data_IF_221234412194
#
_entry.id   IF_221234412194
#
_cell.length_a   1.000
_cell.length_b   1.000
_cell.length_c   1.000
_cell.angle_alpha   90.00
_cell.angle_beta   90.00
_cell.angle_gamma   90.00
#
_symmetry.space_group_name_H-M   'P 1'
#
loop_
_entity.id
_entity.type
_entity.pdbx_description
1 polymer ?
#
# COMPACT_ATOMS: atom_id res chain seq x y z
N UNK A 1 -1.09 -20.98 -31.79
CA UNK A 1 -1.36 -20.02 -32.95
C UNK A 1 -2.29 -19.02 -31.98
N UNK A 2 -1.24 -17.72 -31.91
CA UNK A 2 -2.09 -16.53 -31.45
C UNK A 2 -3.32 -15.78 -33.00
N UNK A 3 -4.47 -15.87 -32.32
CA UNK A 3 -5.39 -15.23 -32.87
C UNK A 3 -4.90 -13.81 -33.49
N UNK A 4 -4.08 -13.14 -34.14
CA UNK A 4 -4.33 -12.07 -34.87
C UNK A 4 -5.86 -11.35 -34.83
N UNK A 5 -5.99 -10.40 -33.36
CA UNK A 5 -7.27 -9.50 -33.38
C UNK A 5 -7.13 -8.51 -34.94
N UNK A 6 -7.88 -8.59 -35.56
CA UNK A 6 -8.01 -7.93 -36.54
C UNK A 6 -8.21 -6.12 -35.92
N UNK A 7 -7.11 -4.84 -36.83
CA UNK A 7 -7.31 -3.91 -36.60
C UNK A 7 -8.62 -3.52 -36.45
N UNK A 8 -9.58 -2.48 -35.60
CA UNK A 8 -10.90 -2.09 -35.56
C UNK A 8 -10.85 -1.23 -36.88
N UNK A 9 -9.76 -0.58 -37.31
CA UNK A 9 -9.52 0.41 -38.52
C UNK A 9 -8.73 -0.18 -39.63
N UNK A 10 -9.60 0.19 -40.94
CA UNK A 10 -8.94 -0.47 -42.07
C UNK A 10 -7.44 0.95 -42.13
N UNK A 11 -6.35 0.32 -43.27
CA UNK A 11 -5.77 1.28 -43.71
C UNK A 11 -6.03 2.40 -44.50
N UNK A 12 -6.80 1.70 -45.24
CA UNK A 12 -7.51 3.23 -45.98
C UNK A 12 -7.94 4.40 -44.78
N UNK A 13 -8.77 3.94 -44.16
CA UNK A 13 -9.56 5.15 -43.16
C UNK A 13 -8.28 6.01 -42.07
N UNK A 14 -7.27 4.77 -41.86
CA UNK A 14 -6.04 5.60 -41.22
C UNK A 14 -5.34 6.85 -41.72
N UNK A 15 -4.99 6.04 -43.42
CA UNK A 15 -4.61 6.96 -44.39
C UNK A 15 -5.28 8.52 -44.95
N UNK A 16 -6.57 7.97 -44.84
CA UNK A 16 -7.28 8.94 -45.06
C UNK A 16 -7.49 10.14 -43.87
N UNK A 17 -7.34 9.44 -42.50
CA UNK A 17 -7.39 10.72 -41.22
C UNK A 17 -6.05 11.28 -41.57
N UNK A 18 -4.74 10.94 -42.19
CA UNK A 18 -3.62 11.23 -41.69
C UNK A 18 -3.22 11.63 -42.97
N UNK A 19 -4.30 12.52 -43.78
CA UNK A 19 -3.93 12.53 -45.03
C UNK A 19 -3.78 14.48 -44.80
N UNK A 20 -2.23 14.82 -45.52
CA UNK A 20 -1.67 16.21 -45.69
C UNK A 20 -1.74 16.74 -44.16
N UNK A 21 -1.58 15.22 -42.86
CA UNK A 21 -1.08 16.07 -41.08
C UNK A 21 0.14 16.08 -40.93
N UNK A 22 0.74 16.99 -40.59
CA UNK A 22 2.26 16.11 -39.84
C UNK A 22 2.29 15.36 -38.87
N UNK A 23 3.11 14.42 -38.60
CA UNK A 23 3.13 13.49 -37.82
C UNK A 23 3.41 13.95 -36.34
N UNK A 24 3.96 15.33 -36.69
CA UNK A 24 4.01 16.29 -34.96
C UNK A 24 2.91 16.49 -34.08
N UNK A 25 2.08 16.81 -35.11
CA UNK A 25 0.81 17.79 -34.37
C UNK A 25 -0.27 16.26 -34.35
N UNK A 26 -0.11 15.05 -35.08
CA UNK A 26 -1.56 13.88 -35.44
C UNK A 26 -1.16 13.21 -33.45
N UNK A 27 -0.61 13.56 -32.95
CA UNK A 27 -0.09 12.77 -31.41
C UNK A 27 -0.81 13.45 -30.37
N UNK A 28 -0.60 15.24 -30.77
CA UNK A 28 -0.83 15.74 -29.61
C UNK A 28 -2.01 16.08 -29.84
N UNK A 29 -2.29 16.58 -28.15
CA UNK A 29 -3.89 16.59 -26.77
C UNK A 29 -4.60 17.63 -28.22
N UNK A 30 -4.21 18.48 -28.87
CA UNK A 30 -4.82 19.07 -29.87
C UNK A 30 -4.90 19.16 -31.38
N UNK A 31 -4.37 17.86 -31.54
CA UNK A 31 -4.10 17.36 -32.78
C UNK A 31 -5.01 16.57 -32.80
N UNK A 32 -4.89 15.40 -34.15
CA UNK A 32 -6.09 14.81 -34.89
C UNK A 32 -6.65 13.72 -33.64
N UNK A 33 -5.66 13.38 -33.07
CA UNK A 33 -6.47 12.54 -31.56
C UNK A 33 -7.30 12.80 -30.70
N UNK A 34 -7.04 14.03 -30.26
CA UNK A 34 -8.03 15.21 -29.45
C UNK A 34 -9.37 15.38 -30.87
N UNK A 35 -9.32 15.35 -31.72
CA UNK A 35 -10.35 15.31 -32.38
C UNK A 35 -11.07 14.64 -32.45
N UNK A 36 -10.45 13.23 -32.56
CA UNK A 36 -11.32 11.90 -32.87
C UNK A 36 -11.55 11.57 -31.68
N UNK A 37 -11.55 11.85 -30.06
CA UNK A 37 -11.70 11.55 -29.05
C UNK A 37 -12.82 12.46 -28.82
N UNK A 38 -13.39 13.46 -29.44
CA UNK A 38 -14.46 14.93 -29.21
C UNK A 38 -14.87 14.05 -30.02
N UNK A 39 -15.05 13.81 -31.35
CA UNK A 39 -15.85 13.43 -31.89
C UNK A 39 -16.33 11.83 -31.64
N UNK A 40 -15.65 11.09 -30.99
CA UNK A 40 -16.18 9.76 -30.59
C UNK A 40 -16.87 9.99 -29.37
N UNK A 41 -16.79 11.02 -28.53
CA UNK A 41 -17.26 11.16 -27.02
C UNK A 41 -18.64 11.71 -27.23
N UNK A 42 -18.47 12.83 -28.69
CA UNK A 42 -19.94 13.46 -28.84
C UNK A 42 -20.85 12.21 -29.24
N UNK A 43 -20.38 11.60 -30.34
CA UNK A 43 -21.08 10.41 -31.11
C UNK A 43 -22.02 9.34 -29.63
N UNK A 44 -20.78 8.94 -28.87
CA UNK A 44 -21.67 7.85 -27.84
C UNK A 44 -22.74 8.85 -26.94
N UNK A 45 -22.73 10.04 -26.71
CA UNK A 45 -23.56 11.07 -26.05
C UNK A 45 -24.99 11.06 -26.61
N UNK A 46 -24.87 11.35 -28.13
CA UNK A 46 -25.98 11.51 -28.56
C UNK A 46 -26.50 10.19 -28.98
N UNK A 47 -25.86 9.07 -28.98
CA UNK A 47 -26.34 7.70 -29.17
C UNK A 47 -27.05 7.41 -27.66
N UNK A 48 -26.93 8.25 -26.64
CA UNK A 48 -27.48 7.66 -25.19
C UNK A 48 -28.34 8.68 -25.71
N UNK A 49 -28.44 10.10 -25.86
CA UNK A 49 -29.76 10.55 -25.96
C UNK A 49 -30.98 9.72 -27.12
N UNK A 50 -30.59 9.07 -27.76
CA UNK A 50 -31.35 8.23 -28.59
C UNK A 50 -32.11 7.55 -27.62
N UNK A 51 -31.53 6.91 -27.33
CA UNK A 51 -31.92 5.31 -26.27
C UNK A 51 -32.63 6.28 -25.47
N UNK A 52 -32.80 6.86 -24.39
CA UNK A 52 -33.14 7.57 -23.56
C UNK A 52 -34.88 8.17 -24.48
N UNK A 53 -34.72 8.80 -25.44
CA UNK A 53 -35.93 9.63 -26.25
C UNK A 53 -36.14 8.49 -26.54
N UNK A 54 -36.12 6.72 -26.82
CA UNK A 54 -37.08 5.86 -27.30
C UNK A 54 -37.70 5.19 -26.33
N UNK A 55 -37.03 5.49 -24.55
CA UNK A 55 -37.70 4.78 -23.67
C UNK A 55 -38.97 5.42 -23.19
N UNK A 56 -38.67 6.90 -23.36
CA UNK A 56 -39.85 8.12 -23.03
C UNK A 56 -40.64 8.05 -23.79
N UNK A 57 -40.44 7.47 -24.99
CA UNK A 57 -41.29 7.95 -26.31
C UNK A 57 -41.99 6.33 -26.00
N UNK A 58 -41.79 4.97 -25.73
CA UNK A 58 -42.62 4.12 -25.20
C UNK A 58 -43.73 4.76 -23.97
N UNK A 59 -43.21 5.33 -23.37
CA UNK A 59 -44.21 5.95 -22.03
C UNK A 59 -45.05 7.23 -22.76
N UNK A 60 -44.92 7.52 -23.93
CA UNK A 60 -45.73 8.47 -24.26
C UNK A 60 -45.32 9.89 -24.04
N UNK A 61 -44.00 10.25 -23.20
CA UNK A 61 -43.80 11.36 -22.42
C UNK A 61 -43.83 12.56 -23.04
N UNK A 62 -43.76 12.48 -24.65
CA UNK A 62 -43.81 13.67 -25.74
C UNK A 62 -42.28 14.42 -25.85
N UNK A 63 -41.10 13.48 -25.55
CA UNK A 63 -40.17 14.23 -25.61
C UNK A 63 -39.29 14.23 -26.51
N UNK A 64 -38.28 14.91 -26.94
CA UNK A 64 -37.40 15.40 -27.86
C UNK A 64 -36.10 15.98 -27.92
N UNK A 65 -35.76 16.17 -28.64
CA UNK A 65 -33.85 16.83 -28.81
C UNK A 65 -34.22 18.52 -28.79
N UNK A 66 -33.34 18.96 -27.80
CA UNK A 66 -33.35 20.12 -27.21
C UNK A 66 -32.42 20.85 -27.45
N UNK A 67 -31.45 20.67 -28.51
CA UNK A 67 -30.23 21.18 -28.96
C UNK A 67 -28.62 21.05 -27.93
N UNK A 68 -28.07 21.69 -28.08
CA UNK A 68 -26.66 21.00 -26.55
C UNK A 68 -26.00 22.26 -26.16
N UNK A 69 -25.67 21.76 -25.00
CA UNK A 69 -24.26 22.76 -24.42
C UNK A 69 -23.06 22.56 -24.46
N UNK A 70 -22.41 23.16 -24.26
CA UNK A 70 -20.39 23.36 -24.65
C UNK A 70 -20.32 22.92 -22.75
N UNK A 71 -19.34 21.63 -22.87
CA UNK A 71 -18.99 21.62 -21.44
C UNK A 71 -17.52 21.37 -21.55
N UNK A 72 -16.71 22.03 -20.71
CA UNK A 72 -15.14 21.58 -20.76
C UNK A 72 -14.71 20.30 -19.94
N UNK A 73 -14.30 19.32 -20.40
CA UNK A 73 -14.09 17.83 -20.11
C UNK A 73 -12.70 17.73 -19.96
N UNK A 74 -11.75 17.27 -18.59
CA UNK A 74 -10.33 17.33 -18.71
C UNK A 74 -10.36 16.11 -19.17
N UNK A 75 -9.55 15.45 -19.92
CA UNK A 75 -9.22 14.19 -20.13
C UNK A 75 -8.08 13.84 -19.91
N UNK A 76 -7.53 12.29 -20.11
CA UNK A 76 -6.10 12.10 -19.82
C UNK A 76 -5.02 12.90 -20.82
N UNK A 77 -5.12 13.40 -21.96
CA UNK A 77 -4.66 13.80 -22.95
C UNK A 77 -4.85 15.87 -22.89
N UNK A 78 -5.67 16.06 -21.82
CA UNK A 78 -5.70 17.22 -21.97
C UNK A 78 -7.55 17.87 -22.00
N UNK A 79 -7.73 19.04 -22.25
CA UNK A 79 -9.08 19.43 -22.12
C UNK A 79 -9.63 19.52 -23.31
N UNK A 80 -11.22 18.64 -23.55
CA UNK A 80 -11.63 18.56 -24.56
C UNK A 80 -12.96 19.46 -24.69
N UNK A 81 -13.15 20.16 -25.37
CA UNK A 81 -14.73 21.10 -25.64
C UNK A 81 -15.49 20.25 -25.99
N UNK A 82 -16.76 19.52 -25.31
CA UNK A 82 -17.93 18.71 -25.96
C UNK A 82 -19.16 19.37 -25.86
N UNK A 83 -19.69 19.05 -27.02
CA UNK A 83 -20.98 18.79 -27.00
C UNK A 83 -22.04 18.49 -26.69
N UNK A 84 -22.65 18.81 -25.67
CA UNK A 84 -23.69 17.90 -24.62
C UNK A 84 -24.78 17.63 -24.82
N UNK A 85 -25.76 17.18 -25.86
CA UNK A 85 -26.77 16.84 -26.01
C UNK A 85 -28.07 17.27 -25.02
N UNK A 86 -29.38 18.02 -25.48
CA UNK A 86 -30.43 17.91 -24.18
C UNK A 86 -31.44 17.55 -25.04
N UNK A 87 -32.27 16.76 -23.93
CA UNK A 87 -33.78 16.47 -24.33
C UNK A 87 -34.93 17.90 -23.94
N UNK A 88 -35.54 17.97 -24.50
CA UNK A 88 -36.74 19.53 -23.95
C UNK A 88 -37.31 19.14 -22.58
N UNK A 89 -37.55 18.03 -22.26
CA UNK A 89 -38.02 18.26 -20.39
C UNK A 89 -36.30 18.27 -19.60
N UNK A 90 -35.89 18.20 -20.42
CA UNK A 90 -34.43 18.66 -19.13
C UNK A 90 -33.87 16.80 -17.92
N UNK A 91 -34.44 15.92 -18.58
CA UNK A 91 -34.65 15.15 -17.77
C UNK A 91 -33.33 14.13 -17.80
N UNK A 92 -32.39 14.25 -19.91
CA UNK A 92 -31.52 13.44 -20.44
C UNK A 92 -30.19 13.62 -18.82
N UNK A 93 -29.66 12.16 -18.66
CA UNK A 93 -28.64 12.37 -17.88
C UNK A 93 -27.35 11.90 -18.26
N UNK A 94 -26.14 11.73 -19.20
CA UNK A 94 -25.69 11.17 -19.46
C UNK A 94 -24.68 10.17 -18.66
N UNK A 95 -24.62 8.92 -19.37
CA UNK A 95 -23.69 7.91 -17.97
C UNK A 95 -22.51 8.13 -18.69
N UNK A 96 -22.04 8.74 -19.72
CA UNK A 96 -20.41 8.86 -20.17
C UNK A 96 -20.08 10.35 -19.44
N UNK A 97 -20.99 11.00 -19.60
CA UNK A 97 -20.52 12.51 -18.53
C UNK A 97 -21.55 13.12 -17.61
N UNK A 98 -21.74 12.26 -16.73
CA UNK A 98 -22.85 12.87 -16.04
C UNK A 98 -22.71 14.61 -15.50
N UNK A 99 -24.18 14.85 -15.20
CA UNK A 99 -23.94 16.51 -15.46
C UNK A 99 -23.45 16.43 -13.50
N UNK A 100 -22.59 17.66 -13.91
CA UNK A 100 -21.64 18.23 -13.32
C UNK A 100 -20.35 17.94 -13.11
N UNK A 101 -19.99 16.23 -14.03
CA UNK A 101 -18.64 16.02 -13.91
C UNK A 101 -17.65 16.86 -15.18
N UNK A 102 -16.53 16.97 -14.78
CA UNK A 102 -15.86 17.88 -15.54
C UNK A 102 -14.60 16.84 -16.04
N UNK A 103 -14.75 15.80 -15.77
CA UNK A 103 -13.48 14.78 -16.14
C UNK A 103 -13.51 13.35 -16.04
N UNK A 104 -13.03 12.99 -17.20
CA UNK A 104 -12.99 11.56 -17.55
C UNK A 104 -12.52 10.42 -16.24
N UNK A 105 -12.92 9.32 -15.95
CA UNK A 105 -12.31 8.63 -14.81
C UNK A 105 -11.04 8.47 -15.09
N UNK A 106 -10.56 8.25 -15.92
CA UNK A 106 -9.00 8.03 -16.04
C UNK A 106 -7.93 9.56 -15.71
N UNK A 107 -8.63 10.54 -15.95
CA UNK A 107 -7.71 11.59 -15.80
C UNK A 107 -7.90 11.63 -13.49
N UNK A 108 -9.17 11.07 -12.35
CA UNK A 108 -8.80 10.72 -12.10
C UNK A 108 -7.72 10.33 -11.09
N UNK A 109 -7.46 8.78 -12.04
CA UNK A 109 -6.57 7.82 -11.63
C UNK A 109 -5.19 8.24 -11.88
N UNK A 110 -4.83 9.17 -12.71
CA UNK A 110 -3.04 9.74 -12.94
C UNK A 110 -2.55 10.76 -11.64
N UNK A 111 -4.15 11.42 -11.28
CA UNK A 111 -3.93 12.42 -9.68
C UNK A 111 -3.78 11.71 -8.66
N UNK A 112 -4.42 10.53 -8.67
CA UNK A 112 -4.37 9.08 -7.09
C UNK A 112 -2.98 8.33 -7.75
N UNK A 113 -2.47 8.51 -8.91
CA UNK A 113 -0.94 8.05 -9.06
C UNK A 113 0.35 8.75 -8.87
N UNK A 114 0.05 10.17 -8.96
CA UNK A 114 0.96 11.12 -8.61
C UNK A 114 0.95 10.89 -7.03
N UNK A 115 -0.28 11.20 -6.70
CA UNK A 115 -0.57 11.36 -5.22
C UNK A 115 0.04 9.35 -4.50
N UNK A 116 -0.11 8.56 -4.98
CA UNK A 116 0.77 7.50 -4.27
C UNK A 116 1.99 7.57 -4.10
N UNK A 117 2.70 8.37 -5.50
CA UNK A 117 3.96 9.21 -5.35
C UNK A 117 4.30 9.78 -4.34
N UNK A 118 3.85 10.11 -3.75
CA UNK A 118 4.66 11.65 -2.81
C UNK A 118 4.02 12.71 -3.23
N UNK A 119 3.65 13.54 -4.15
CA UNK A 119 3.54 14.53 -4.43
C UNK A 119 2.26 14.93 -3.91
N UNK A 120 3.37 16.59 -3.85
CA UNK A 120 1.99 17.65 -2.95
C UNK A 120 0.62 17.80 -3.52
N UNK A 121 -0.25 18.47 -2.76
CA UNK A 121 -1.43 18.74 -3.80
C UNK A 121 -0.77 19.80 -4.76
N UNK A 122 -0.32 20.49 -4.70
CA UNK A 122 0.52 21.74 -5.45
C UNK A 122 1.29 21.26 -6.29
N UNK A 123 2.58 20.29 -5.88
CA UNK A 123 3.41 19.60 -7.17
C UNK A 123 2.58 18.84 -8.30
N UNK A 124 1.25 18.43 -7.68
CA UNK A 124 0.43 18.01 -8.85
C UNK A 124 -0.10 18.45 -9.47
N UNK A 125 -0.53 19.77 -8.93
CA UNK A 125 -1.28 20.79 -9.95
C UNK A 125 -0.54 21.31 -11.13
N UNK A 126 0.81 21.81 -10.29
CA UNK A 126 2.10 22.40 -11.35
C UNK A 126 2.20 21.00 -12.67
N UNK A 127 2.59 20.66 -11.85
CA UNK A 127 2.70 18.90 -12.93
C UNK A 127 1.39 18.55 -14.12
N UNK A 128 0.66 18.66 -13.92
CA UNK A 128 -0.59 18.90 -14.64
C UNK A 128 -0.68 19.68 -15.48
N UNK A 129 -0.58 20.82 -15.13
CA UNK A 129 -0.65 21.99 -15.70
C UNK A 129 0.35 21.99 -16.86
N UNK A 130 1.83 21.57 -16.53
CA UNK A 130 2.87 21.35 -17.32
C UNK A 130 2.75 19.76 -18.49
N UNK A 131 2.40 19.30 -18.25
CA UNK A 131 2.32 18.14 -19.21
C UNK A 131 1.28 17.98 -19.87
N UNK A 132 -0.34 18.21 -19.19
CA UNK A 132 -1.55 18.47 -19.64
C UNK A 132 -2.41 19.71 -20.26
N UNK A 133 -1.53 20.72 -20.35
CA UNK A 133 -2.27 22.02 -19.95
C UNK A 133 -3.44 22.14 -19.50
N UNK A 134 -3.77 21.49 -18.42
CA UNK A 134 -5.31 21.59 -17.63
C UNK A 134 -4.60 22.20 -16.46
N UNK A 135 -5.72 23.16 -16.02
CA UNK A 135 -5.45 23.74 -14.81
C UNK A 135 -6.78 23.35 -13.56
N UNK A 136 -6.11 22.69 -12.82
CA UNK A 136 -6.58 22.12 -12.01
C UNK A 136 -6.50 22.79 -10.16
N UNK A 137 -7.30 22.84 -9.20
CA UNK A 137 -7.32 23.46 -7.95
C UNK A 137 -6.41 22.58 -7.11
N UNK A 138 -5.60 22.72 -6.17
CA UNK A 138 -5.21 21.62 -4.82
C UNK A 138 -6.35 21.02 -4.56
N UNK A 139 -7.62 21.77 -4.21
CA UNK A 139 -8.76 21.20 -3.78
C UNK A 139 -9.67 20.15 -4.39
N UNK A 140 -9.39 20.60 -5.63
CA UNK A 140 -9.99 19.11 -6.79
C UNK A 140 -9.23 18.45 -6.38
N UNK A 141 -7.85 18.28 -6.40
CA UNK A 141 -7.17 17.04 -5.95
C UNK A 141 -7.10 16.48 -4.93
N UNK A 142 -7.55 17.12 -3.32
CA UNK A 142 -7.67 16.45 -2.30
C UNK A 142 -8.83 15.87 -3.12
N UNK A 143 -10.30 16.76 -3.03
CA UNK A 143 -11.66 15.66 -3.74
C UNK A 143 -10.90 14.31 -4.09
N UNK A 144 -10.25 14.35 -5.07
CA UNK A 144 -10.37 13.17 -5.74
C UNK A 144 -9.55 12.08 -5.07
N UNK A 145 -8.49 12.80 -4.30
CA UNK A 145 -7.89 11.48 -3.32
C UNK A 145 -8.53 11.24 -2.47
N UNK A 146 -9.40 11.86 -1.97
CA UNK A 146 -10.85 11.60 -0.85
C UNK A 146 -11.37 10.45 -0.83
N UNK A 147 -11.69 10.15 -2.64
CA UNK A 147 -12.70 8.89 -2.86
C UNK A 147 -11.80 7.64 -2.26
N UNK A 148 -10.25 7.44 -2.32
CA UNK A 148 -9.28 6.72 -1.74
C UNK A 148 -9.79 6.10 -0.20
N UNK A 149 -9.99 7.23 0.54
CA UNK A 149 -10.88 6.74 2.02
C UNK A 149 -11.91 5.78 2.39
N UNK A 150 -12.14 5.69 1.41
CA UNK A 150 -13.95 4.62 1.47
C UNK A 150 -12.83 2.96 0.72
N UNK A 151 -12.15 2.92 0.16
CA UNK A 151 -11.26 1.95 -0.21
C UNK A 151 -10.46 1.80 0.60
N UNK A 152 -9.74 2.58 1.51
CA UNK A 152 -9.05 2.45 2.84
C UNK A 152 -9.59 1.86 3.68
N UNK A 153 -10.94 2.50 4.34
CA UNK A 153 -12.06 1.48 5.26
C UNK A 153 -12.31 0.24 4.45
N UNK A 154 -12.96 0.02 2.97
CA UNK A 154 -12.99 -1.33 3.19
C UNK A 154 -12.20 -2.26 2.91
N UNK A 155 -10.84 -1.70 2.33
CA UNK A 155 -9.47 -2.49 3.03
C UNK A 155 -9.50 -3.00 4.34
N UNK A 156 -9.43 -2.04 5.06
CA UNK A 156 -9.12 -2.67 6.51
C UNK A 156 -10.36 -3.28 7.30
N UNK A 157 -11.38 -3.07 6.85
CA UNK A 157 -12.41 -3.86 7.23
C UNK A 157 -12.19 -5.35 6.84
N UNK A 158 -11.85 -5.72 5.82
CA UNK A 158 -11.98 -6.83 5.28
C UNK A 158 -11.56 -8.00 5.64
N UNK A 159 -12.46 -9.27 5.56
CA UNK A 159 -12.34 -10.69 5.83
C UNK A 159 -10.62 -10.93 5.78
N UNK A 160 -10.06 -11.55 6.87
CA UNK A 160 -8.66 -12.15 6.69
C UNK A 160 -8.69 -13.82 6.50
N UNK A 161 -7.61 -14.23 6.45
CA UNK A 161 -7.57 -15.86 6.17
C UNK A 161 -7.59 -16.43 8.17
N UNK A 162 -7.99 -17.61 8.37
CA UNK A 162 -8.48 -17.95 9.72
C UNK A 162 -7.05 -17.93 10.37
N UNK A 163 -6.02 -18.45 9.57
CA UNK A 163 -4.77 -18.83 10.14
C UNK A 163 -3.66 -18.25 9.39
N UNK A 164 -3.12 -17.85 10.19
CA UNK A 164 -0.90 -17.23 10.06
C UNK A 164 -0.35 -18.03 10.50
N UNK A 165 0.40 -18.46 9.73
CA UNK A 165 1.99 -19.23 9.97
C UNK A 165 2.79 -18.11 10.41
N UNK A 166 3.13 -17.07 10.35
CA UNK A 166 3.78 -15.85 10.76
C UNK A 166 3.28 -14.67 10.52
N UNK A 167 3.20 -13.68 12.21
CA UNK A 167 2.77 -12.05 11.95
C UNK A 167 3.48 -11.34 11.94
N UNK A 168 4.10 -10.34 11.26
CA UNK A 168 4.98 -9.67 11.95
C UNK A 168 4.25 -8.14 12.29
N UNK A 169 4.75 -7.10 13.32
CA UNK A 169 4.38 -5.84 13.69
C UNK A 169 5.59 -5.18 13.67
N UNK A 170 5.22 -4.01 13.37
CA UNK A 170 6.35 -3.23 13.09
C UNK A 170 6.03 -2.17 13.01
N UNK A 171 6.32 -0.70 13.34
CA UNK A 171 6.14 0.60 13.26
C UNK A 171 7.17 1.39 12.61
N UNK A 172 6.26 2.37 11.88
CA UNK A 172 7.16 3.60 11.72
C UNK A 172 6.47 4.99 11.81
N UNK A 173 7.51 6.11 11.95
CA UNK A 173 7.55 7.09 13.03
C UNK A 173 7.34 8.33 11.68
N UNK A 174 5.88 8.97 11.39
CA UNK A 174 5.29 10.18 10.25
C UNK A 174 4.85 11.46 11.46
N UNK A 175 5.15 12.63 10.75
CA UNK A 175 5.33 13.78 11.08
C UNK A 175 3.55 13.73 11.28
N UNK A 176 2.28 14.02 11.83
CA UNK A 176 1.02 14.26 11.33
C UNK A 176 0.70 15.52 12.23
N UNK A 177 -0.30 16.20 11.98
CA UNK A 177 -0.46 17.64 12.34
C UNK A 177 -1.89 17.21 13.19
N UNK A 178 -1.89 17.67 14.57
CA UNK A 178 -2.78 17.41 15.89
C UNK A 178 -3.27 18.34 16.28
N UNK A 179 -4.57 18.53 16.99
CA UNK A 179 -4.54 20.15 17.51
C UNK A 179 -4.07 20.95 17.42
N UNK A 180 -3.63 21.01 16.25
CA UNK A 180 -3.06 22.47 15.82
C UNK A 180 -1.30 22.26 15.93
N UNK A 181 -0.64 21.39 16.32
CA UNK A 181 0.46 20.64 16.47
C UNK A 181 1.01 19.67 15.80
N UNK A 182 2.44 19.62 15.15
CA UNK A 182 2.85 18.24 14.54
C UNK A 182 3.83 17.48 15.16
N UNK A 183 2.78 16.19 15.50
CA UNK A 183 3.11 15.20 16.72
C UNK A 183 4.02 13.91 15.64
N UNK A 184 5.05 13.65 15.91
CA UNK A 184 5.39 12.57 15.62
C UNK A 184 4.59 11.31 16.26
N UNK A 185 4.13 10.76 15.28
CA UNK A 185 3.04 9.39 15.70
C UNK A 185 3.49 7.87 14.98
N UNK A 186 3.19 7.22 15.76
CA UNK A 186 3.33 5.35 15.28
C UNK A 186 2.01 5.27 14.32
N UNK A 187 2.58 5.00 12.73
CA UNK A 187 2.42 4.28 12.02
C UNK A 187 2.43 2.25 12.35
N UNK A 188 1.63 1.76 12.64
CA UNK A 188 1.61 0.11 13.14
C UNK A 188 1.32 -0.35 11.72
N UNK A 189 2.22 -1.79 11.26
CA UNK A 189 1.79 -2.17 10.06
C UNK A 189 1.74 -3.62 10.33
N UNK A 190 0.99 -4.77 10.00
CA UNK A 190 0.97 -6.15 10.13
C UNK A 190 0.96 -7.03 9.29
N UNK A 191 2.03 -7.33 8.78
CA UNK A 191 2.51 -8.46 7.59
C UNK A 191 1.89 -9.79 8.01
N UNK A 192 0.65 -10.72 7.72
CA UNK A 192 0.67 -11.97 7.80
C UNK A 192 1.64 -12.87 6.22
N UNK A 193 2.17 -13.76 7.19
CA UNK A 193 2.48 -14.90 6.13
C UNK A 193 1.41 -16.12 6.29
N UNK A 194 1.36 -16.59 5.07
CA UNK A 194 0.11 -17.32 5.28
C UNK A 194 0.09 -18.83 5.54
N UNK A 195 -0.23 -19.84 5.64
CA UNK A 195 -0.05 -21.42 4.96
C UNK A 195 0.97 -21.60 3.90
N UNK A 196 0.08 -20.90 3.29
CA UNK A 196 0.93 -21.39 1.70
C UNK A 196 1.74 -20.62 1.22
N UNK A 197 2.54 -19.48 2.32
CA UNK A 197 3.78 -18.91 2.03
C UNK A 197 3.50 -17.27 1.39
N UNK A 198 2.09 -17.45 0.88
CA UNK A 198 1.97 -15.63 0.55
C UNK A 198 1.97 -14.56 1.39
N UNK A 199 2.52 -13.76 1.64
CA UNK A 199 2.46 -12.39 2.01
C UNK A 199 1.33 -11.51 1.75
N UNK A 200 0.64 -10.98 2.90
CA UNK A 200 -0.45 -9.63 2.56
C UNK A 200 -0.30 -8.80 4.15
N UNK A 201 -0.54 -7.53 3.87
CA UNK A 201 -0.60 -6.50 4.82
C UNK A 201 -2.58 -6.91 5.44
N UNK A 202 -1.98 -7.43 6.58
CA UNK A 202 -3.42 -7.02 7.66
C UNK A 202 -4.01 -5.93 7.60
N UNK A 203 -3.39 -4.90 7.73
CA UNK A 203 -4.17 -3.40 8.61
C UNK A 203 -2.53 -2.45 8.56
N UNK A 204 -3.34 -0.92 8.92
CA UNK A 204 -2.62 -0.02 9.07
C UNK A 204 -3.50 0.60 10.41
N UNK A 205 -2.80 0.83 11.49
CA UNK A 205 -3.52 1.50 12.96
C UNK A 205 -2.18 3.12 13.19
N UNK A 206 -2.82 3.76 13.21
CA UNK A 206 -1.82 5.14 13.79
C UNK A 206 -2.20 5.51 15.08
N UNK A 207 -1.58 5.43 15.65
CA UNK A 207 -1.61 5.90 17.24
C UNK A 207 -0.77 6.89 18.11
N UNK A 208 -0.79 7.34 18.96
CA UNK A 208 0.32 8.53 19.58
C UNK A 208 0.70 8.03 20.52
N UNK A 209 0.27 7.07 21.45
CA UNK A 209 0.30 6.26 22.72
C UNK A 209 0.28 5.18 22.48
N UNK A 210 1.61 4.20 22.64
CA UNK A 210 1.43 2.76 22.54
C UNK A 210 0.91 2.01 24.00
N UNK A 211 0.30 1.08 23.98
CA UNK A 211 -0.20 0.64 25.47
C UNK A 211 -1.06 -0.72 25.02
N UNK A 212 -1.04 -1.07 26.28
CA UNK A 212 -1.89 -2.34 26.40
C UNK A 212 -3.59 -2.13 25.58
N UNK A 213 -4.32 -1.44 26.14
CA UNK A 213 -5.48 -1.54 25.21
C UNK A 213 -5.30 -1.07 23.81
N UNK A 214 -4.20 -0.02 23.69
CA UNK A 214 -4.26 -0.21 21.84
C UNK A 214 -4.33 -1.50 21.24
N UNK A 215 -3.24 -2.30 22.01
CA UNK A 215 -3.00 -3.70 21.20
C UNK A 215 -3.80 -4.78 21.45
N UNK A 216 -4.77 -4.77 22.83
CA UNK A 216 -5.67 -5.19 22.34
C UNK A 216 -6.91 -5.33 22.14
N UNK A 217 -7.12 -3.94 21.39
CA UNK A 217 -8.01 -3.70 20.27
C UNK A 217 -7.68 -4.06 19.18
N UNK A 218 -6.36 -3.96 18.37
CA UNK A 218 -5.58 -3.88 17.37
C UNK A 218 -6.11 -5.86 17.17
N UNK A 219 -5.39 -6.86 18.14
CA UNK A 219 -5.95 -8.43 18.27
C UNK A 219 -7.07 -8.39 17.88
N UNK A 220 -8.05 -7.99 18.72
CA UNK A 220 -9.48 -8.07 18.84
C UNK A 220 -10.19 -7.62 17.18
N UNK A 221 -9.37 -6.43 16.87
CA UNK A 221 -9.86 -6.22 15.04
C UNK A 221 -9.34 -7.24 14.37
N UNK A 222 -8.72 -7.93 14.38
CA UNK A 222 -7.84 -9.20 13.17
C UNK A 222 -9.21 -9.96 13.98
N UNK A 223 -9.25 -10.61 15.00
CA UNK A 223 -10.16 -11.94 15.49
C UNK A 223 -11.40 -11.21 15.09
N UNK A 224 -12.32 -10.28 14.89
CA UNK A 224 -13.02 -10.02 13.99
C UNK A 224 -13.54 -10.03 12.88
N UNK A 225 -12.16 -10.20 12.43
CA UNK A 225 -11.87 -9.97 10.74
C UNK A 225 -11.95 -11.55 10.17
N UNK A 226 -11.87 -12.57 11.28
CA UNK A 226 -11.68 -13.91 10.85
C UNK A 226 -10.59 -14.68 11.09
N UNK A 227 -9.73 -14.07 11.74
CA UNK A 227 -8.04 -14.73 12.24
C UNK A 227 -8.59 -15.30 13.40
N UNK A 228 -8.43 -16.71 13.53
CA UNK A 228 -8.74 -17.73 14.64
C UNK A 228 -7.71 -18.04 15.01
N UNK A 229 -6.44 -18.21 14.05
CA UNK A 229 -5.42 -18.77 14.84
C UNK A 229 -3.90 -17.61 14.33
N UNK A 230 -2.62 -17.71 15.01
CA UNK A 230 -1.71 -17.19 14.38
C UNK A 230 -0.44 -18.13 15.12
N UNK A 231 0.30 -18.78 14.18
CA UNK A 231 1.07 -19.69 15.16
C UNK A 231 2.48 -18.84 15.64
N UNK A 232 3.02 -17.73 14.58
CA UNK A 232 4.33 -17.14 15.62
C UNK A 232 4.19 -15.83 15.59
N UNK A 233 4.03 -14.85 16.26
CA UNK A 233 3.59 -13.25 16.08
C UNK A 233 5.16 -12.54 16.79
N UNK A 234 5.58 -12.26 15.37
CA UNK A 234 6.97 -11.15 15.64
C UNK A 234 6.98 -9.84 15.97
N UNK A 235 7.29 -9.67 17.04
CA UNK A 235 6.90 -7.95 17.74
C UNK A 235 7.87 -7.59 18.27
N UNK A 236 8.07 -6.27 18.27
CA UNK A 236 9.30 -5.31 18.82
C UNK A 236 8.88 -5.58 20.73
N UNK A 237 9.34 -5.24 21.59
CA UNK A 237 9.43 -5.59 22.90
C UNK A 237 8.99 -4.26 23.28
N UNK A 238 7.80 -4.42 23.05
CA UNK A 238 7.00 -3.12 23.12
C UNK A 238 6.53 -3.52 24.37
N UNK A 239 6.03 -3.04 25.55
CA UNK A 239 5.48 -3.15 26.95
C UNK A 239 3.99 -3.74 26.63
N UNK A 240 3.49 -4.42 26.86
CA UNK A 240 2.30 -4.92 27.15
C UNK A 240 1.48 -5.37 25.63
N UNK A 241 2.27 -5.72 24.49
CA UNK A 241 1.79 -6.15 23.25
C UNK A 241 1.74 -7.61 23.59
N UNK A 242 3.09 -8.75 23.84
CA UNK A 242 2.89 -9.73 24.45
C UNK A 242 1.72 -10.18 24.91
N UNK A 243 1.38 -9.66 26.27
CA UNK A 243 -0.27 -10.06 27.21
C UNK A 243 -1.33 -9.78 26.23
N UNK A 244 -0.86 -8.79 25.03
CA UNK A 244 -2.46 -8.51 24.58
C UNK A 244 -2.96 -9.44 23.32
N UNK A 245 -1.66 -9.90 22.42
CA UNK A 245 -1.59 -10.96 21.95
C UNK A 245 -1.78 -12.20 22.30
N UNK A 246 -1.29 -12.82 23.78
CA UNK A 246 -1.77 -14.02 24.26
C UNK A 246 -3.15 -14.00 24.80
N UNK A 247 -3.60 -12.76 25.37
CA UNK A 247 -5.43 -12.24 25.55
C UNK A 247 -6.33 -12.72 24.87
N UNK A 248 -6.03 -13.04 23.33
CA UNK A 248 -6.66 -12.72 22.30
C UNK A 248 -6.72 -14.32 21.78
N UNK A 249 -4.70 -14.51 21.03
CA UNK A 249 -4.57 -15.48 20.76
C UNK A 249 -3.53 -16.79 21.63
N UNK A 250 -4.39 -17.11 22.58
CA UNK A 250 -3.41 -18.15 23.55
C UNK A 250 -2.14 -18.97 23.18
N UNK A 251 -2.65 -19.54 22.51
CA UNK A 251 -1.72 -20.61 21.59
C UNK A 251 -0.28 -20.20 20.74
N UNK A 252 -0.34 -18.88 20.58
CA UNK A 252 0.72 -18.10 19.91
C UNK A 252 1.74 -18.29 20.22
N UNK A 253 2.40 -18.21 19.96
CA UNK A 253 4.07 -18.47 19.67
C UNK A 253 4.65 -16.68 19.81
N UNK A 254 5.12 -16.18 20.68
CA UNK A 254 4.95 -14.81 21.07
C UNK A 254 6.83 -14.37 20.70
N UNK A 255 7.36 -14.34 19.31
CA UNK A 255 8.56 -13.78 19.42
C UNK A 255 9.37 -12.58 19.16
N UNK A 256 10.59 -12.07 20.18
CA UNK A 256 10.94 -10.38 19.64
C UNK A 256 11.69 -10.25 18.69
N UNK A 257 11.39 -9.62 18.11
CA UNK A 257 12.03 -9.38 16.49
C UNK A 257 13.78 -8.87 16.75
N UNK A 258 14.51 -10.17 16.42
CA UNK A 258 15.70 -10.38 16.16
C UNK A 258 16.02 -9.01 15.43
N UNK A 259 15.66 -9.18 14.77
CA UNK A 259 16.13 -7.66 13.52
C UNK A 259 16.19 -6.66 14.33
N UNK A 260 15.30 -5.96 14.97
CA UNK A 260 15.28 -4.61 15.45
C UNK A 260 16.17 -4.69 16.99
N UNK A 261 16.56 -5.75 17.64
CA UNK A 261 17.40 -6.16 18.92
C UNK A 261 18.91 -5.87 17.92
N UNK A 262 19.18 -6.25 16.81
CA UNK A 262 20.32 -6.38 16.25
C UNK A 262 20.47 -4.67 16.00
N UNK A 263 19.54 -4.34 15.21
CA UNK A 263 19.50 -2.80 14.61
C UNK A 263 19.91 -1.99 15.61
N UNK A 264 19.01 -1.69 16.95
CA UNK A 264 19.37 -0.96 18.43
C UNK A 264 21.05 -1.24 18.80
N UNK A 265 21.07 -2.78 18.26
CA UNK A 265 22.94 -2.91 18.89
C UNK A 265 23.62 -2.40 17.96
N UNK A 266 23.66 -1.87 16.83
CA UNK A 266 24.40 -1.60 15.42
C UNK A 266 24.25 -0.04 15.80
N UNK A 267 23.36 0.16 16.46
CA UNK A 267 23.12 1.96 16.70
C UNK A 267 23.96 2.38 17.81
N UNK A 268 24.46 1.84 18.67
CA UNK A 268 25.17 2.29 19.66
C UNK A 268 26.92 2.33 19.66
N UNK A 269 27.42 1.94 18.11
CA UNK A 269 28.30 1.86 17.31
C UNK A 269 28.15 3.16 16.47
N UNK A 270 29.27 3.06 16.54
CA UNK A 270 29.73 5.00 15.65
C UNK A 270 30.04 4.10 14.18
N UNK A 271 29.44 4.82 12.74
CA UNK A 271 29.18 4.14 11.81
C UNK A 271 30.30 3.57 11.23
N UNK A 272 31.55 3.92 11.34
CA UNK A 272 32.37 3.03 10.73
C UNK A 272 32.58 1.46 11.41
N UNK A 273 31.96 1.29 12.06
CA UNK A 273 32.04 0.17 12.95
C UNK A 273 30.53 -0.95 12.78
N UNK A 274 29.62 -0.22 12.57
CA UNK A 274 28.34 -1.02 12.33
C UNK A 274 29.01 -2.42 11.75
N UNK A 275 29.18 -2.36 10.56
CA UNK A 275 29.34 -3.80 9.67
C UNK A 275 29.88 -4.45 10.01
N UNK A 276 31.23 -4.40 10.73
CA UNK A 276 32.03 -5.50 11.75
C UNK A 276 30.80 -5.64 13.17
N UNK A 277 30.49 -4.93 13.93
CA UNK A 277 29.63 -5.07 14.54
C UNK A 277 28.05 -5.94 14.35
N UNK A 278 28.21 -5.95 13.65
CA UNK A 278 26.68 -6.46 12.86
C UNK A 278 27.15 -8.17 12.49
N UNK A 279 28.67 -8.56 12.11
CA UNK A 279 29.40 -9.66 11.75
C UNK A 279 29.45 -10.44 13.07
N UNK A 280 30.14 -9.54 14.12
CA UNK A 280 30.41 -10.11 15.09
C UNK A 280 29.15 -10.54 16.13
N UNK A 281 27.68 -9.64 16.14
CA UNK A 281 26.47 -10.50 16.58
C UNK A 281 26.07 -11.87 15.75
N UNK A 282 26.59 -11.81 14.89
CA UNK A 282 25.83 -13.53 13.51
C UNK A 282 25.68 -14.46 14.52
N UNK A 283 26.92 -14.83 15.31
CA UNK A 283 27.28 -16.18 16.01
C UNK A 283 25.97 -16.32 17.05
N UNK A 284 25.86 -15.46 17.48
CA UNK A 284 24.78 -15.15 18.77
C UNK A 284 23.20 -15.94 17.77
N UNK A 285 22.68 -14.93 16.83
CA UNK A 285 21.27 -15.58 16.43
C UNK A 285 21.49 -16.83 15.65
N UNK A 286 22.40 -17.21 15.05
CA UNK A 286 22.85 -18.33 13.73
C UNK A 286 23.28 -19.59 14.80
N UNK A 287 23.59 -19.44 16.37
CA UNK A 287 23.72 -20.37 16.77
C UNK A 287 23.04 -21.63 16.70
N UNK A 288 23.21 -22.96 16.86
CA UNK A 288 22.35 -24.15 16.47
C UNK A 288 21.68 -24.63 17.70
N UNK A 289 21.68 -23.58 18.96
CA UNK A 289 20.78 -23.82 20.23
C UNK A 289 21.25 -23.19 21.14
N UNK A 290 20.58 -22.76 22.35
CA UNK A 290 20.46 -21.85 23.13
C UNK A 290 21.99 -21.75 23.84
N UNK A 291 22.57 -22.97 24.00
CA UNK A 291 23.91 -23.01 25.08
C UNK A 291 25.18 -22.53 23.74
N UNK A 292 24.77 -22.69 22.72
CA UNK A 292 25.99 -22.12 21.54
C UNK A 292 26.07 -20.34 21.29
N UNK A 293 24.71 -20.20 21.49
CA UNK A 293 24.35 -19.05 21.67
C UNK A 293 24.84 -17.83 22.52
N UNK A 294 24.73 -18.36 23.93
CA UNK A 294 24.65 -17.96 25.22
C UNK A 294 26.78 -18.07 25.41
N UNK A 295 26.96 -18.91 24.63
CA UNK A 295 28.74 -18.79 24.79
C UNK A 295 29.02 -17.67 23.88
N UNK A 296 28.49 -17.40 22.21
CA UNK A 296 28.83 -16.75 21.37
C UNK A 296 28.31 -14.95 22.27
N UNK A 297 27.91 -15.45 22.83
CA UNK A 297 27.05 -14.03 23.72
C UNK A 297 28.34 -13.81 24.48
N UNK A 298 28.70 -14.47 25.27
CA UNK A 298 29.98 -14.52 26.37
C UNK A 298 30.92 -13.67 25.76
N UNK A 299 31.48 -15.14 24.12
CA UNK A 299 32.57 -14.50 23.69
C UNK A 299 32.33 -13.11 23.06
N UNK A 300 31.36 -12.69 22.82
CA UNK A 300 31.24 -11.19 22.08
C UNK A 300 31.27 -10.13 23.26
N UNK A 301 30.80 -10.47 24.55
CA UNK A 301 31.16 -9.64 25.48
C UNK A 301 32.74 -9.73 26.45
N UNK A 302 33.61 -10.53 26.46
CA UNK A 302 34.70 -10.82 27.10
C UNK A 302 36.24 -10.72 25.63
N UNK A 303 35.11 -10.27 24.46
CA UNK A 303 36.17 -9.77 23.51
C UNK A 303 36.25 -8.50 23.36
N UNK A 304 37.01 -7.89 22.14
CA UNK A 304 37.21 -6.45 21.75
C UNK A 304 35.62 -5.94 21.74
N UNK A 305 35.09 -6.67 21.16
CA UNK A 305 33.70 -5.66 21.00
C UNK A 305 33.02 -5.21 21.91
N UNK A 306 32.66 -6.38 22.95
CA UNK A 306 32.12 -6.16 24.34
C UNK A 306 33.16 -4.76 25.28
N UNK A 307 34.33 -5.14 25.52
CA UNK A 307 35.45 -3.84 25.28
C UNK A 307 34.82 -2.47 25.05
N UNK A 308 35.04 -2.50 23.73
CA UNK A 308 34.82 -1.29 23.43
C UNK A 308 33.09 -0.93 23.70
N UNK A 309 32.16 -1.82 23.04
CA UNK A 309 30.97 -1.51 23.10
C UNK A 309 29.93 -2.25 24.50
N UNK A 310 30.21 -2.14 25.51
CA UNK A 310 29.59 -3.15 26.83
C UNK A 310 28.32 -3.03 26.57
N UNK A 311 27.86 -1.80 26.48
CA UNK A 311 26.07 -1.49 26.28
C UNK A 311 25.40 -2.34 25.40
N UNK A 312 26.15 -3.21 24.05
CA UNK A 312 25.66 -3.72 23.37
C UNK A 312 25.40 -5.05 23.82
N UNK A 313 26.25 -6.30 24.88
CA UNK A 313 26.55 -7.34 25.20
C UNK A 313 25.01 -6.95 26.36
N UNK A 314 25.22 -6.30 27.31
CA UNK A 314 24.68 -5.71 28.56
C UNK A 314 22.77 -5.47 27.95
N UNK A 315 22.49 -5.13 26.36
CA UNK A 315 21.21 -5.05 25.58
C UNK A 315 20.99 -6.25 25.50
N UNK A 316 21.82 -7.57 24.44
CA UNK A 316 21.32 -8.53 24.87
C UNK A 316 21.20 -9.64 25.59
N UNK A 317 21.87 -9.07 27.24
CA UNK A 317 21.68 -9.83 28.55
C UNK A 317 20.54 -9.94 28.67
N UNK A 318 20.26 -8.17 28.63
CA UNK A 318 18.79 -7.89 29.30
C UNK A 318 17.41 -8.33 28.36
N UNK A 319 17.56 -8.78 27.09
CA UNK A 319 16.11 -9.27 26.47
C UNK A 319 16.67 -10.89 26.89
N UNK A 320 17.88 -10.93 27.25
CA UNK A 320 18.10 -12.57 27.01
C UNK A 320 16.48 -13.99 26.55
N UNK A 321 16.09 -13.71 27.47
CA UNK A 321 14.48 -14.49 28.25
C UNK A 321 13.57 -14.01 26.70
N UNK A 322 13.68 -13.50 26.14
CA UNK A 322 12.80 -13.04 25.07
C UNK A 322 13.59 -13.26 23.82
N UNK A 323 15.23 -13.79 23.62
CA UNK A 323 15.21 -14.01 22.54
C UNK A 323 15.66 -15.62 22.92
N UNK A 324 15.69 -16.57 23.85
CA UNK A 324 15.89 -17.75 24.22
C UNK A 324 14.53 -18.92 22.99
N UNK A 325 13.25 -18.42 22.97
CA UNK A 325 12.24 -18.91 22.58
C UNK A 325 12.38 -18.75 21.15
N UNK A 326 13.47 -18.09 20.54
CA UNK A 326 14.00 -18.33 19.03
C UNK A 326 14.81 -19.69 18.32
N UNK A 327 15.29 -20.36 19.81
CA UNK A 327 16.13 -21.52 19.23
C UNK A 327 15.03 -22.46 19.62
N UNK A 328 14.02 -22.14 19.98
CA UNK A 328 13.22 -23.91 19.41
C UNK A 328 12.89 -24.46 18.70
N UNK A 329 12.54 -22.84 17.74
CA UNK A 329 12.01 -23.44 16.20
C UNK A 329 14.10 -24.01 15.17
N UNK A 330 13.21 -24.86 14.03
CA UNK A 330 14.20 -25.27 13.06
C UNK A 330 15.13 -24.24 12.02
N UNK A 331 16.04 -23.98 12.08
CA UNK A 331 16.98 -23.61 10.86
C UNK A 331 16.52 -22.70 9.79
N UNK A 332 14.87 -23.84 9.42
CA UNK A 332 14.32 -22.56 8.10
C UNK A 332 13.01 -22.06 8.72
N UNK A 333 12.60 -22.14 9.40
CA UNK A 333 11.62 -21.34 10.70
C UNK A 333 12.03 -20.14 11.04
N UNK A 334 13.59 -20.47 11.58
CA UNK A 334 14.47 -19.12 12.17
C UNK A 334 14.36 -18.28 10.74
N UNK A 335 15.42 -18.75 9.87
CA UNK A 335 15.52 -18.06 8.73
C UNK A 335 13.88 -17.36 8.33
N UNK A 336 12.81 -17.50 8.42
CA UNK A 336 11.63 -16.94 8.02
C UNK A 336 11.42 -15.91 8.92
N UNK A 337 11.56 -15.76 10.44
CA UNK A 337 11.62 -14.80 11.40
C UNK A 337 12.71 -13.99 11.36
N UNK A 338 13.83 -14.18 11.43
CA UNK A 338 14.80 -12.87 11.12
C UNK A 338 14.78 -12.32 10.08
N UNK A 339 15.23 -13.11 8.61
CA UNK A 339 14.70 -12.17 7.60
C UNK A 339 13.54 -11.48 7.39
N UNK A 340 13.41 -10.83 7.93
CA UNK A 340 11.88 -9.26 8.12
C UNK A 340 12.48 -8.60 6.56
N UNK A 341 13.24 -8.93 5.90
CA UNK A 341 13.45 -8.01 4.54
C UNK A 341 12.09 -7.86 4.00
N UNK A 342 10.76 -8.63 4.28
CA UNK A 342 9.12 -8.12 3.77
C UNK A 342 9.12 -6.77 4.47
N UNK A 343 8.85 -6.85 5.75
CA UNK A 343 8.61 -5.62 6.85
C UNK A 343 9.44 -4.38 6.86
N UNK A 344 10.66 -4.64 6.46
CA UNK A 344 12.15 -3.81 6.34
C UNK A 344 11.68 -3.07 5.03
N UNK A 345 11.57 -4.02 3.33
CA UNK A 345 11.30 -3.37 2.52
C UNK A 345 10.20 -2.81 2.23
N UNK A 346 8.93 -3.10 3.23
CA UNK A 346 7.63 -2.37 2.71
C UNK A 346 7.89 -0.96 3.98
N UNK A 347 8.64 -1.14 4.69
CA UNK A 347 8.89 0.11 5.64
C UNK A 347 9.66 1.16 4.53
N UNK A 348 10.89 0.53 3.88
CA UNK A 348 11.05 1.56 2.87
C UNK A 348 10.76 2.09 1.84
N UNK A 349 9.62 1.27 1.39
CA UNK A 349 8.84 1.54 0.35
C UNK A 349 8.11 2.65 0.77
N UNK A 350 7.57 2.58 1.66
CA UNK A 350 6.52 3.83 2.19
C UNK A 350 7.16 5.17 2.58
N UNK A 351 7.93 4.92 3.34
CA UNK A 351 9.15 6.10 3.78
C UNK A 351 9.49 7.12 2.29
N UNK A 352 9.87 5.83 1.33
CA UNK A 352 9.76 6.67 -0.33
C UNK A 352 8.88 7.52 -0.28
N UNK A 353 7.83 6.84 -0.53
CA UNK A 353 6.26 7.76 -0.81
C UNK A 353 6.23 8.94 0.03
N UNK A 354 6.64 8.75 1.66
CA UNK A 354 6.20 9.85 2.18
C UNK A 354 6.98 10.96 2.58
N UNK A 355 8.41 10.24 1.69
CA UNK A 355 9.87 11.68 2.28
C UNK A 355 9.65 12.97 2.18
N UNK A 356 9.09 13.14 0.82
CA UNK A 356 8.73 14.78 0.24
C UNK A 356 7.35 15.33 1.47
N UNK A 357 7.27 15.07 1.75
CA UNK A 357 6.03 15.42 2.78
C UNK A 357 6.49 15.98 4.14
N UNK A 358 6.33 16.76 4.19
CA UNK A 358 7.30 17.78 5.76
C UNK A 358 6.22 17.14 6.92
N UNK A 359 5.22 17.03 7.21
CA UNK A 359 3.57 16.55 7.80
C UNK A 359 2.55 16.36 7.27
N UNK A 360 1.25 15.85 7.75
CA UNK A 360 0.41 15.20 7.43
C UNK A 360 -0.34 16.20 7.77
N UNK A 361 -1.84 16.40 7.19
CA UNK A 361 -2.74 17.53 8.05
C UNK A 361 -3.33 16.63 8.82
N UNK A 362 -3.85 15.46 8.70
CA UNK A 362 -4.59 14.75 9.93
C UNK A 362 -3.91 13.04 9.48
N UNK A 363 -4.47 12.38 10.37
CA UNK A 363 -4.28 10.61 10.16
C UNK A 363 -5.20 10.28 9.05
N UNK A 364 -5.96 10.57 8.78
CA UNK A 364 -6.77 10.29 7.60
C UNK A 364 -6.10 10.02 6.17
N UNK A 365 -5.35 11.63 5.88
CA UNK A 365 -4.52 11.97 4.92
C UNK A 365 -3.08 11.30 4.79
N UNK A 366 -2.53 10.79 6.15
CA UNK A 366 -1.62 9.84 6.32
C UNK A 366 -1.69 8.46 5.62
N UNK A 367 -2.82 8.12 6.36
CA UNK A 367 -3.73 6.55 6.25
C UNK A 367 -3.83 6.22 4.79
N UNK A 368 -3.95 7.53 3.65
CA UNK A 368 -4.27 7.17 2.15
C UNK A 368 -3.39 7.03 1.67
N UNK A 369 -2.42 7.76 1.91
CA UNK A 369 -1.01 7.72 1.16
C UNK A 369 -0.06 6.75 1.33
N UNK A 370 -0.11 6.21 2.80
CA UNK A 370 0.48 5.52 3.22
C UNK A 370 -0.21 3.55 2.30
N UNK A 371 -1.61 3.87 2.69
CA UNK A 371 -2.36 2.56 1.94
C UNK A 371 -2.09 2.63 0.28
N UNK A 372 -1.99 3.73 0.01
CA UNK A 372 -1.94 3.94 -1.47
C UNK A 372 -0.13 3.39 -2.23
N UNK A 373 0.68 3.70 -0.93
CA UNK A 373 2.02 2.92 -1.16
C UNK A 373 2.03 1.66 -1.24
N UNK A 374 0.88 0.96 0.02
CA UNK A 374 1.15 -0.43 0.24
C UNK A 374 0.57 -1.25 -0.96
N UNK A 375 -0.50 -0.74 -1.57
CA UNK A 375 -1.07 -1.37 -2.84
C UNK A 375 -0.09 -1.32 -3.33
N UNK A 376 0.65 -0.21 -3.92
CA UNK A 376 1.57 -0.55 -5.03
C UNK A 376 2.87 -1.41 -4.76
N UNK A 377 3.43 -1.55 -3.79
CA UNK A 377 4.28 -2.36 -2.96
C UNK A 377 3.90 -3.86 -3.03
N UNK A 378 2.52 -4.00 -2.93
CA UNK A 378 1.88 -5.83 -2.68
C UNK A 378 1.57 -6.05 -3.82
N UNK A 379 1.33 -5.09 -5.02
CA UNK A 379 0.77 -5.73 -6.13
C UNK A 379 2.35 -6.52 -6.77
N UNK A 380 3.46 -6.21 -6.29
CA UNK A 380 4.71 -7.36 -6.47
C UNK A 380 4.62 -8.24 -5.80
N UNK A 381 4.07 -8.86 -4.65
CA UNK A 381 4.52 -9.75 -4.13
C UNK A 381 3.14 -11.01 -4.33
N UNK A 382 3.93 -11.99 -5.86
CA UNK A 382 2.81 -13.05 -6.58
C UNK A 382 3.03 -14.49 -6.25
N UNK A 383 4.09 -14.65 -5.52
CA UNK A 383 4.89 -15.81 -5.10
C UNK A 383 5.16 -15.70 -3.84
N UNK A 384 5.32 -16.98 -3.16
CA UNK A 384 6.03 -16.83 -1.96
C UNK A 384 7.36 -17.12 -1.81
N UNK A 385 8.30 -16.95 -1.24
CA UNK A 385 9.96 -16.70 -1.13
C UNK A 385 10.21 -18.06 -0.90
N UNK A 386 11.45 -18.18 -1.82
CA UNK A 386 11.92 -19.41 -2.17
C UNK A 386 11.85 -20.26 -0.61
N UNK A 387 12.39 -19.94 0.86
CA UNK A 387 12.85 -20.09 1.47
C UNK A 387 11.91 -20.72 2.51
N UNK A 388 10.87 -20.34 1.85
CA UNK A 388 9.19 -20.84 2.06
C UNK A 388 8.95 -22.67 1.89
N UNK A 389 9.68 -22.86 0.90
CA UNK A 389 9.73 -24.09 0.86
C UNK A 389 9.94 -25.17 1.26
N UNK A 390 11.33 -24.71 2.25
CA UNK A 390 12.09 -25.46 3.43
C UNK A 390 11.32 -25.28 4.45
N UNK A 391 10.89 -23.94 4.93
CA UNK A 391 10.16 -23.51 6.26
C UNK A 391 9.03 -24.83 6.41
N UNK A 392 8.05 -24.58 5.53
CA UNK A 392 7.05 -25.57 5.61
C UNK A 392 6.71 -26.65 5.80
N UNK A 393 7.38 -27.51 5.71
CA UNK A 393 7.86 -28.87 6.34
C UNK A 393 7.89 -29.14 8.12
N UNK A 394 9.00 -28.01 8.35
CA UNK A 394 9.33 -27.73 9.64
C UNK A 394 8.16 -26.79 10.49
N UNK A 395 7.37 -26.16 9.93
CA UNK A 395 6.01 -25.87 10.29
C UNK A 395 5.07 -26.36 10.71
N UNK A 396 4.84 -27.62 9.32
CA UNK A 396 3.83 -28.66 10.18
C UNK A 396 4.39 -29.63 10.68
N UNK A 397 5.50 -29.91 10.98
CA UNK A 397 5.91 -30.79 11.99
C UNK A 397 5.73 -30.26 13.57
N UNK A 398 6.16 -29.01 13.65
CA UNK A 398 5.76 -28.22 14.99
C UNK A 398 4.58 -27.59 15.25
N UNK A 399 4.05 -27.49 14.43
CA UNK A 399 2.24 -27.14 14.63
C UNK A 399 1.14 -27.75 14.56
N UNK A 400 1.74 -29.18 13.56
CA UNK A 400 0.65 -30.08 13.28
C UNK A 400 -0.37 -29.71 12.44
N UNK A 401 -1.67 -29.90 13.39
CA UNK A 401 -3.18 -29.63 12.70
C UNK A 401 -3.52 -28.48 12.77
N UNK A 402 -2.81 -27.47 13.58
CA UNK A 402 -2.72 -25.95 13.78
C UNK A 402 -1.70 -25.05 12.32
N UNK A 403 -1.20 -26.00 11.41
CA UNK A 403 -0.67 -25.39 10.09
C UNK A 403 -1.64 -26.19 8.78
N UNK A 404 -2.68 -25.31 8.53
CA UNK A 404 -3.37 -25.93 7.70
C UNK A 404 -3.88 -24.99 6.62
#
# INVERSE_FOLDING_TARGET
MATKKSSAFSAEMLDELLDGRDAATVLRSDGLLGELKKALAERMLNAELDIHLDEEAEQQAGNHRNGSSHKTVCSEDGELLLSIPRDRHGRFEPALIPKYQRRFPGFDQKIIALYARGMSTRDIQAHVGELYGVSISPDLVSVVTDSVIEEVRSWQSRPLESTYAVVFFDALRVKIRDEGLVRNKAVYLAIGVRCSGHKEVLGLWIEQTEGAKFWLRVMNELKARGVNDVLIAVVDALKGFPEAITAVFPDTVVQTCIVHLIRNSIQLAPWKDRKWLAQALKPIYQADHVGAAEQALCDLENGPWGERFPTVAQSWRRNWEHVIPFFAFAAPVRKIIYTTNAIESLHSGVRKSIRNKGHFPNDEAASKLIWLALRNITAKWKNPPIAWAHAKSQFAIQFGDRFR
#
